data_IF_665526351499
#
_entry.id   IF_665526351499
#
_cell.length_a   1.000
_cell.length_b   1.000
_cell.length_c   1.000
_cell.angle_alpha   90.00
_cell.angle_beta   90.00
_cell.angle_gamma   90.00
#
_symmetry.space_group_name_H-M   'P 1'
#
loop_
_entity.id
_entity.type
_entity.pdbx_description
1 polymer ?
#
# COMPACT_ATOMS: atom_id res chain seq x y z
N UNK A 1 16.75 -4.72 15.86
CA UNK A 1 15.78 -5.85 15.74
C UNK A 1 15.45 -6.49 14.57
N UNK A 2 14.56 -7.39 15.12
CA UNK A 2 13.92 -8.42 13.45
C UNK A 2 12.79 -7.83 13.21
N UNK A 3 12.49 -7.57 11.82
CA UNK A 3 11.18 -7.17 10.98
C UNK A 3 10.56 -8.31 10.48
N UNK A 4 9.41 -9.36 10.77
CA UNK A 4 9.13 -10.27 9.20
C UNK A 4 7.93 -9.26 8.96
N UNK A 5 8.35 -9.87 7.30
CA UNK A 5 7.29 -9.10 6.36
C UNK A 5 6.38 -10.49 5.34
N UNK A 6 4.78 -10.28 6.20
CA UNK A 6 4.11 -11.25 5.88
C UNK A 6 3.00 -10.87 4.91
N UNK A 7 2.64 -11.45 4.10
CA UNK A 7 1.62 -11.03 3.36
C UNK A 7 0.76 -12.11 2.36
N UNK A 8 -0.78 -12.08 2.78
CA UNK A 8 -1.44 -13.55 2.10
C UNK A 8 -1.77 -12.66 1.04
N UNK A 9 -0.91 -13.16 -0.26
CA UNK A 9 -1.47 -12.52 -1.54
C UNK A 9 -1.39 -13.75 -2.75
N UNK A 10 -2.12 -13.55 -3.56
CA UNK A 10 -2.22 -14.87 -4.83
C UNK A 10 -1.68 -14.16 -5.82
N UNK A 11 -0.44 -14.97 -6.46
CA UNK A 11 0.01 -14.03 -7.86
C UNK A 11 0.00 -15.35 -8.69
N UNK A 12 0.29 -14.81 -9.61
CA UNK A 12 0.25 -15.64 -10.69
C UNK A 12 1.46 -16.03 -11.15
N UNK A 13 1.82 -17.59 -12.24
CA UNK A 13 3.17 -17.70 -12.41
C UNK A 13 3.74 -17.23 -12.98
N UNK A 14 4.97 -16.73 -12.37
CA UNK A 14 5.93 -15.30 -13.44
C UNK A 14 5.68 -14.11 -12.40
N UNK A 15 5.00 -14.07 -11.23
CA UNK A 15 4.63 -12.96 -10.42
C UNK A 15 5.76 -12.94 -9.47
N UNK A 16 6.76 -11.65 -8.77
CA UNK A 16 7.14 -11.78 -7.01
C UNK A 16 6.29 -10.83 -6.89
N UNK A 17 6.71 -10.77 -5.72
CA UNK A 17 6.86 -9.66 -4.55
C UNK A 17 7.76 -9.07 -3.74
N UNK A 18 7.97 -7.92 -3.88
CA UNK A 18 9.04 -7.36 -3.37
C UNK A 18 8.64 -6.16 -1.82
N UNK A 19 9.54 -5.85 -1.02
CA UNK A 19 9.54 -4.83 -0.44
C UNK A 19 10.28 -3.69 -0.90
N UNK A 20 10.01 -2.67 -0.80
CA UNK A 20 11.01 -1.41 -1.30
C UNK A 20 10.84 -0.09 0.00
N UNK A 21 11.70 0.25 0.59
CA UNK A 21 11.44 1.32 1.64
C UNK A 21 12.66 1.84 1.69
N UNK A 22 12.77 2.68 3.01
CA UNK A 22 13.40 3.98 3.14
C UNK A 22 14.87 3.30 3.72
N UNK A 23 15.10 2.20 4.09
CA UNK A 23 16.00 1.30 4.86
C UNK A 23 17.29 0.41 3.60
N UNK A 24 18.18 0.44 3.89
CA UNK A 24 19.34 0.35 2.97
C UNK A 24 18.77 -1.26 2.72
N UNK A 25 18.44 -2.24 3.94
CA UNK A 25 18.13 -3.59 3.52
C UNK A 25 17.03 -3.54 2.99
N UNK A 26 16.17 -2.73 2.72
CA UNK A 26 15.17 -2.96 1.44
C UNK A 26 15.64 -1.59 0.78
N UNK A 27 16.41 -1.39 0.35
CA UNK A 27 17.20 -0.67 -1.19
C UNK A 27 16.59 0.57 -0.97
N UNK A 28 16.59 1.62 0.05
CA UNK A 28 16.11 3.03 -0.14
C UNK A 28 15.37 3.72 -1.31
N UNK A 29 14.33 3.02 -1.22
CA UNK A 29 13.43 3.45 -2.51
C UNK A 29 13.66 3.03 -3.89
N UNK A 30 15.09 2.28 -4.34
CA UNK A 30 15.73 1.36 -5.27
C UNK A 30 15.08 0.13 -5.55
N UNK A 31 14.02 0.00 -6.71
CA UNK A 31 13.69 -1.75 -6.61
C UNK A 31 15.05 -2.66 -6.78
N UNK A 32 15.80 -2.36 -7.55
CA UNK A 32 17.14 -3.02 -7.92
C UNK A 32 17.44 -3.79 -6.81
N UNK A 33 17.19 -3.01 -5.90
CA UNK A 33 18.18 -3.36 -4.26
C UNK A 33 16.72 -3.73 -3.37
N UNK A 34 15.50 -3.66 -3.74
CA UNK A 34 14.41 -3.96 -2.99
C UNK A 34 14.66 -5.49 -2.44
N UNK A 35 13.89 -5.99 -1.35
CA UNK A 35 13.90 -7.20 -0.57
C UNK A 35 12.90 -7.90 -1.39
N UNK A 36 13.73 -9.02 -1.38
CA UNK A 36 12.47 -10.09 -2.36
C UNK A 36 11.51 -11.41 -1.41
N UNK A 37 10.07 -11.05 -1.11
CA UNK A 37 9.33 -12.20 -0.30
C UNK A 37 9.69 -13.60 -0.93
N UNK A 38 9.61 -14.45 -0.32
CA UNK A 38 9.50 -15.82 -0.85
C UNK A 38 8.02 -16.60 -0.38
N UNK A 39 7.83 -17.10 -1.53
CA UNK A 39 6.43 -17.78 -1.52
C UNK A 39 6.45 -18.80 -0.60
N UNK A 40 5.74 -19.24 0.76
CA UNK A 40 5.30 -20.43 1.31
C UNK A 40 4.61 -21.13 1.19
N UNK A 41 4.97 -21.75 0.18
CA UNK A 41 3.30 -23.34 -0.79
C UNK A 41 2.58 -23.90 0.10
N UNK A 42 3.50 -24.19 1.58
CA UNK A 42 2.83 -24.76 2.73
C UNK A 42 1.61 -23.81 3.64
N UNK A 43 2.11 -22.40 3.46
CA UNK A 43 0.75 -21.48 3.98
C UNK A 43 0.46 -20.46 3.16
N UNK A 44 0.83 -20.51 1.95
CA UNK A 44 -0.01 -19.57 1.06
C UNK A 44 0.38 -18.10 0.71
N UNK A 45 1.51 -17.67 1.78
CA UNK A 45 2.27 -16.35 2.36
C UNK A 45 3.58 -16.41 1.79
N UNK A 46 3.21 -14.72 1.37
CA UNK A 46 4.52 -13.98 0.75
C UNK A 46 5.45 -14.21 2.02
N UNK A 47 6.19 -14.10 2.30
CA UNK A 47 7.41 -14.15 3.80
C UNK A 47 8.52 -13.69 3.48
N UNK A 48 9.53 -13.12 4.38
CA UNK A 48 10.94 -12.23 5.01
C UNK A 48 11.10 -11.70 5.67
N UNK A 49 12.51 -12.28 6.54
CA UNK A 49 13.01 -11.63 7.43
C UNK A 49 14.49 -10.73 7.09
N UNK A 50 14.22 -9.16 7.89
CA UNK A 50 15.26 -9.20 8.16
C UNK A 50 15.81 -8.38 9.48
N UNK A 51 16.77 -8.00 9.46
CA UNK A 51 17.48 -7.48 10.84
C UNK A 51 17.87 -6.50 10.51
N UNK A 52 17.09 -5.26 11.12
CA UNK A 52 17.42 -3.74 11.48
C UNK A 52 18.29 -3.34 12.61
N UNK A 53 19.20 -2.12 12.64
CA UNK A 53 20.10 -2.15 14.06
C UNK A 53 18.92 -1.61 14.96
N UNK A 54 18.97 -1.75 16.16
CA UNK A 54 18.20 -1.12 17.16
C UNK A 54 18.61 0.52 17.22
N UNK A 55 19.44 1.27 16.93
CA UNK A 55 19.49 2.25 16.91
C UNK A 55 19.19 3.22 15.46
N UNK A 56 17.42 3.12 15.47
CA UNK A 56 17.16 3.76 14.91
C UNK A 56 16.51 5.50 14.51
N UNK A 57 17.41 6.16 13.48
CA UNK A 57 16.93 7.57 14.33
C UNK A 57 15.44 8.15 13.76
N UNK A 58 15.39 7.40 12.59
CA UNK A 58 13.75 7.30 11.92
C UNK A 58 13.19 6.76 11.81
N UNK A 59 11.23 6.93 11.26
CA UNK A 59 10.72 5.69 11.60
C UNK A 59 10.83 4.97 9.72
N UNK A 60 10.71 4.39 10.22
CA UNK A 60 10.97 2.89 8.60
C UNK A 60 10.15 3.03 7.58
N UNK A 61 10.05 3.73 6.16
CA UNK A 61 8.60 3.58 5.60
C UNK A 61 8.96 2.47 4.73
N UNK A 62 8.16 1.52 4.28
CA UNK A 62 8.08 0.29 3.41
C UNK A 62 6.61 0.46 2.73
N UNK A 63 6.59 -0.25 1.12
CA UNK A 63 5.51 -0.46 -0.06
C UNK A 63 5.69 -1.73 -0.44
N UNK A 64 4.77 -2.54 -0.48
CA UNK A 64 4.82 -3.75 -1.32
C UNK A 64 5.01 -3.36 -2.85
N UNK A 65 5.59 -4.28 -3.99
CA UNK A 65 5.64 -3.78 -4.96
C UNK A 65 5.21 -5.33 -5.67
N UNK A 66 4.14 -5.87 -6.71
CA UNK A 66 3.73 -6.84 -7.72
C UNK A 66 4.79 -6.45 -8.44
N UNK A 67 5.65 -7.35 -9.09
CA UNK A 67 6.74 -7.38 -10.47
C UNK A 67 6.23 -8.38 -11.27
N UNK A 68 5.93 -7.99 -12.10
CA UNK A 68 5.40 -9.31 -13.13
C UNK A 68 6.52 -9.50 -14.25
N UNK A 69 7.15 -10.71 -14.18
CA UNK A 69 8.56 -10.88 -14.60
C UNK A 69 7.83 -11.04 -16.28
N UNK A 70 6.56 -11.21 -16.72
CA UNK A 70 6.40 -11.42 -18.12
C UNK A 70 6.71 -10.47 -19.01
N UNK A 71 6.27 -9.45 -18.41
CA UNK A 71 6.08 -7.86 -19.15
C UNK A 71 7.27 -6.58 -18.49
N UNK A 72 7.94 -7.63 -17.32
CA UNK A 72 8.00 -6.19 -16.51
C UNK A 72 7.71 -5.22 -15.64
N UNK A 73 6.10 -5.37 -16.22
CA UNK A 73 5.44 -4.45 -15.07
C UNK A 73 5.91 -4.47 -13.56
N UNK A 74 5.85 -3.17 -13.29
CA UNK A 74 5.60 -2.58 -11.71
C UNK A 74 4.17 -2.37 -10.97
N UNK A 75 3.68 -3.07 -10.05
CA UNK A 75 3.04 -2.37 -9.76
C UNK A 75 2.92 -2.17 -8.25
N UNK A 76 2.91 -0.63 -7.94
CA UNK A 76 3.32 -0.73 -6.03
C UNK A 76 1.90 -0.37 -5.49
N UNK A 77 2.07 -1.17 -4.28
CA UNK A 77 0.63 -1.25 -3.16
C UNK A 77 -0.74 0.31 -3.74
N UNK A 78 -1.17 0.31 -3.47
CA UNK A 78 -2.48 1.74 -3.39
C UNK A 78 -1.88 2.31 -1.89
N UNK A 79 -2.18 3.90 -1.99
CA UNK A 79 -2.21 4.76 -1.14
C UNK A 79 -0.65 5.04 -0.33
N UNK A 80 -0.53 5.54 0.74
CA UNK A 80 0.61 6.23 1.67
C UNK A 80 1.69 5.03 2.37
N UNK A 81 2.82 5.05 1.97
CA UNK A 81 4.04 4.22 2.80
C UNK A 81 3.28 3.56 3.89
N UNK A 82 3.78 2.46 4.46
CA UNK A 82 3.74 1.74 5.50
C UNK A 82 4.51 2.25 6.09
N UNK A 83 4.75 2.57 7.33
CA UNK A 83 5.31 2.84 8.72
C UNK A 83 5.74 1.66 9.65
N UNK A 84 6.75 0.79 9.78
CA UNK A 84 7.07 0.11 10.89
C UNK A 84 6.56 0.48 12.27
N UNK A 85 5.78 0.20 12.66
CA UNK A 85 5.43 0.92 14.54
C UNK A 85 6.42 -0.05 15.22
N UNK A 86 7.22 0.35 16.17
CA UNK A 86 8.57 -0.14 17.28
C UNK A 86 7.49 -1.15 17.50
N UNK A 87 6.43 -1.21 18.25
CA UNK A 87 5.68 -1.96 19.05
C UNK A 87 5.03 -3.29 18.56
N UNK A 88 6.12 -4.22 18.28
CA UNK A 88 5.15 -5.77 18.02
C UNK A 88 3.49 -5.60 17.16
N UNK A 89 3.16 -5.09 16.76
CA UNK A 89 1.75 -5.01 16.67
C UNK A 89 1.37 -5.74 14.88
N UNK A 90 1.09 -7.02 15.17
CA UNK A 90 0.60 -7.79 13.49
C UNK A 90 -0.29 -6.38 13.52
N UNK A 91 0.00 -6.37 11.86
CA UNK A 91 -0.38 -5.55 10.53
C UNK A 91 -1.75 -6.23 10.44
N UNK A 92 -2.66 -5.26 10.23
CA UNK A 92 -4.71 -5.65 9.87
C UNK A 92 -4.36 -6.62 8.68
N UNK A 93 -4.75 -7.39 8.71
CA UNK A 93 -5.17 -8.51 7.25
C UNK A 93 -5.19 -7.53 6.50
N UNK A 94 -4.40 -7.67 5.51
CA UNK A 94 -3.78 -7.17 3.94
C UNK A 94 -5.25 -7.92 3.33
N UNK A 95 -6.26 -7.48 3.69
CA UNK A 95 -7.32 -8.09 2.47
C UNK A 95 -7.43 -7.54 0.89
N UNK A 96 -6.77 -8.30 0.02
CA UNK A 96 -7.31 -8.74 -1.19
C UNK A 96 -7.10 -7.58 -2.22
N UNK A 97 -6.97 -6.35 -2.11
CA UNK A 97 -7.24 -5.03 -2.36
C UNK A 97 -5.68 -3.97 -2.97
N UNK A 98 -4.68 -4.71 -2.47
CA UNK A 98 -3.43 -3.56 -2.40
C UNK A 98 -2.76 -3.62 -4.04
N UNK A 99 -3.35 -4.32 -5.06
CA UNK A 99 -2.66 -3.71 -6.18
C UNK A 99 -4.00 -3.58 -7.75
N UNK A 100 -5.33 -3.81 -7.11
CA UNK A 100 -6.11 -3.75 -7.79
C UNK A 100 -7.79 -2.66 -7.14
N UNK A 101 -7.48 -1.44 -7.54
CA UNK A 101 -8.73 -1.25 -7.87
C UNK A 101 -8.58 0.06 -9.22
N UNK A 102 -9.48 0.15 -10.38
CA UNK A 102 -9.07 1.77 -11.06
C UNK A 102 -9.18 2.55 -10.38
N UNK A 103 -8.68 3.94 -10.34
CA UNK A 103 -8.86 5.30 -10.29
C UNK A 103 -10.40 5.69 -10.06
N UNK A 104 -10.95 6.11 -9.01
CA UNK A 104 -12.26 6.53 -9.04
C UNK A 104 -12.03 7.21 -10.60
N UNK A 105 -12.67 7.56 -11.58
CA UNK A 105 -12.54 8.26 -12.67
C UNK A 105 -13.23 9.97 -11.93
N UNK A 106 -12.48 10.75 -12.37
CA UNK A 106 -12.61 11.99 -12.50
C UNK A 106 -13.86 12.22 -12.82
N UNK A 107 -14.66 11.99 -12.74
CA UNK A 107 -16.10 12.11 -13.18
C UNK A 107 -16.49 13.92 -12.47
N UNK A 108 -16.00 14.78 -13.22
CA UNK A 108 -16.42 16.64 -13.17
C UNK A 108 -17.38 16.93 -11.63
N UNK A 109 -16.76 17.81 -11.83
CA UNK A 109 -17.75 18.80 -11.36
C UNK A 109 -18.51 19.11 -9.99
N UNK A 110 -17.83 20.10 -9.15
CA UNK A 110 -19.20 20.50 -7.88
C UNK A 110 -20.19 21.20 -8.76
N UNK A 111 -21.21 20.49 -8.86
CA UNK A 111 -22.61 20.84 -8.82
C UNK A 111 -23.23 21.62 -7.83
N UNK A 112 -22.73 23.00 -7.82
CA UNK A 112 -23.92 23.81 -7.21
C UNK A 112 -24.49 23.70 -6.28
N UNK A 113 -24.06 24.21 -4.59
CA UNK A 113 -25.12 24.51 -3.74
C UNK A 113 -26.43 24.99 -4.09
N UNK A 114 -27.88 24.57 -3.67
CA UNK A 114 -28.63 25.35 -3.99
C UNK A 114 -28.63 26.03 -2.90
N UNK A 115 -28.69 27.76 -3.11
CA UNK A 115 -28.49 28.45 -2.56
C UNK A 115 -30.02 28.67 -2.11
N UNK A 116 -30.16 29.06 -0.40
CA UNK A 116 -32.11 29.07 0.26
C UNK A 116 -32.64 30.55 -0.73
N UNK A 117 -33.90 29.77 -1.36
CA UNK A 117 -34.65 30.84 -1.59
C UNK A 117 -35.42 31.77 -0.60
N UNK A 118 -35.35 33.04 -0.11
CA UNK A 118 -36.09 34.00 0.80
C UNK A 118 -37.37 33.59 0.54
N UNK A 119 -37.99 33.94 1.66
CA UNK A 119 -39.49 33.83 2.00
C UNK A 119 -40.28 35.16 1.10
N UNK A 120 -41.45 35.05 0.72
CA UNK A 120 -42.45 36.17 0.17
C UNK A 120 -43.53 35.91 0.86
N UNK A 121 -43.85 36.70 1.43
CA UNK A 121 -45.16 37.58 2.40
C UNK A 121 -46.27 37.48 1.39
N UNK A 122 -47.27 36.54 2.26
CA UNK A 122 -48.93 37.20 1.46
C UNK A 122 -49.43 38.17 2.10
N UNK A 123 -50.67 38.56 0.81
CA UNK A 123 -51.06 39.97 0.96
C UNK A 123 -51.98 40.42 -0.07
N UNK A 124 -53.49 39.69 -0.16
CA UNK A 124 -54.35 40.69 -0.22
C UNK A 124 -54.72 40.74 -2.42
N UNK A 125 -55.52 40.01 -2.68
CA UNK A 125 -57.19 40.80 -2.47
C UNK A 125 -58.41 40.25 -2.07
#
# INVERSE_FOLDING_TARGET
MIIRFSLPYHTEPGQRIAVCGSEPSLGQWNLDRALFLHYAARTGLWTQEISIPTDHPHPIEYKYVLLDERDGSKHWEWGSNRVVADSGGFLPALCWKIFGAPPPSPTMSCTRRPSPKPCFVGGRT
#
